data_IF_686300769729
#
_entry.id   IF_686300769729
#
_cell.length_a   1.000
_cell.length_b   1.000
_cell.length_c   1.000
_cell.angle_alpha   90.00
_cell.angle_beta   90.00
_cell.angle_gamma   90.00
#
_symmetry.space_group_name_H-M   'P 1'
#
loop_
_entity.id
_entity.type
_entity.pdbx_description
1 polymer ?
#
# COMPACT_ATOMS: atom_id res chain seq x y z
N UNK A 1 -43.88 -2.05 11.21
CA UNK A 1 -42.77 -2.32 10.79
C UNK A 1 -42.16 -1.15 11.87
N UNK A 2 -41.75 -1.52 12.90
CA UNK A 2 -41.30 -0.72 14.08
C UNK A 2 -39.30 -1.04 14.01
N UNK A 3 -39.02 0.05 13.26
CA UNK A 3 -37.68 0.47 13.32
C UNK A 3 -37.02 0.19 14.46
N UNK A 4 -36.35 -0.63 15.23
CA UNK A 4 -35.81 -0.37 16.68
C UNK A 4 -35.03 0.52 17.02
N UNK A 5 -35.08 1.18 18.10
CA UNK A 5 -34.63 2.35 18.15
C UNK A 5 -33.06 1.93 18.04
N UNK A 6 -32.22 1.28 18.38
CA UNK A 6 -30.27 0.65 18.13
C UNK A 6 -30.62 0.41 16.45
N UNK A 7 -31.13 -0.07 15.66
CA UNK A 7 -31.18 0.29 14.45
C UNK A 7 -30.91 1.74 13.89
N UNK A 8 -31.84 2.61 14.19
CA UNK A 8 -32.05 4.12 13.93
C UNK A 8 -30.39 4.69 14.48
N UNK A 9 -30.01 4.17 15.96
CA UNK A 9 -28.75 4.69 16.67
C UNK A 9 -28.05 4.91 15.24
N UNK A 10 -27.68 3.07 15.27
CA UNK A 10 -26.81 2.71 14.38
C UNK A 10 -26.88 3.47 13.05
N UNK A 11 -27.60 3.66 12.25
CA UNK A 11 -27.59 4.07 11.14
C UNK A 11 -27.00 5.73 11.29
N UNK A 12 -27.49 6.50 12.41
CA UNK A 12 -26.99 7.73 12.80
C UNK A 12 -25.51 7.76 12.86
N UNK A 13 -24.87 7.32 13.88
CA UNK A 13 -23.56 6.94 14.06
C UNK A 13 -23.21 6.59 12.60
N UNK A 14 -23.58 5.75 11.57
CA UNK A 14 -22.92 5.43 10.72
C UNK A 14 -22.72 6.54 9.90
N UNK A 15 -23.81 7.32 9.59
CA UNK A 15 -24.04 8.93 8.34
C UNK A 15 -22.94 9.99 9.00
N UNK A 16 -22.62 9.54 10.56
CA UNK A 16 -22.25 11.22 11.20
C UNK A 16 -20.41 10.30 10.85
N UNK A 17 -20.06 9.04 11.36
CA UNK A 17 -18.87 8.49 10.64
C UNK A 17 -18.59 8.86 8.98
N UNK A 18 -19.45 8.30 8.03
CA UNK A 18 -19.30 9.06 6.15
C UNK A 18 -18.84 10.66 6.19
N UNK A 19 -19.78 10.96 7.03
CA UNK A 19 -19.63 12.59 6.81
C UNK A 19 -18.36 13.25 7.22
N UNK A 20 -17.51 12.50 8.58
CA UNK A 20 -16.27 12.69 8.88
C UNK A 20 -15.15 12.28 8.38
N UNK A 21 -15.35 11.29 7.58
CA UNK A 21 -14.36 10.08 7.57
C UNK A 21 -14.21 10.72 5.73
N UNK A 22 -15.26 11.06 5.08
CA UNK A 22 -15.77 11.27 3.55
C UNK A 22 -14.74 12.00 3.05
N UNK A 23 -14.25 13.18 3.50
CA UNK A 23 -13.20 14.17 2.99
C UNK A 23 -12.22 13.65 3.00
N UNK A 24 -11.33 13.08 3.96
CA UNK A 24 -10.00 12.31 4.02
C UNK A 24 -10.33 10.92 3.50
N UNK A 25 -11.07 10.55 3.20
CA UNK A 25 -10.55 9.33 2.01
C UNK A 25 -9.70 8.92 1.00
N UNK A 26 -9.25 10.53 0.43
CA UNK A 26 -8.00 10.98 -0.46
C UNK A 26 -7.11 10.47 0.31
N UNK A 27 -6.94 11.58 1.27
CA UNK A 27 -5.76 11.97 1.72
C UNK A 27 -5.17 10.39 2.45
N UNK A 28 -6.25 9.60 3.25
CA UNK A 28 -5.48 8.14 3.81
C UNK A 28 -5.55 7.31 2.62
N UNK A 29 -5.53 7.24 1.12
CA UNK A 29 -5.29 6.67 0.13
C UNK A 29 -4.28 6.67 -0.38
N UNK A 30 -3.70 8.01 -0.12
CA UNK A 30 -2.39 8.67 -0.80
C UNK A 30 -1.49 8.21 0.30
N UNK A 31 -1.91 8.44 1.91
CA UNK A 31 -1.00 7.89 3.06
C UNK A 31 -0.38 6.53 2.85
N UNK A 32 -2.13 5.96 2.33
CA UNK A 32 -1.38 4.39 1.78
C UNK A 32 -0.72 3.71 1.05
N UNK A 33 -1.06 4.79 -0.07
CA UNK A 33 0.29 4.05 -1.43
C UNK A 33 1.23 4.69 -0.40
N UNK A 34 1.48 5.66 0.23
CA UNK A 34 3.22 6.03 0.34
C UNK A 34 4.07 5.28 1.25
N UNK A 35 3.13 4.76 2.08
CA UNK A 35 3.60 3.52 2.89
C UNK A 35 3.64 2.26 2.40
N UNK A 36 2.77 1.96 0.81
CA UNK A 36 3.26 0.43 0.33
C UNK A 36 4.35 0.63 -0.66
N UNK A 37 4.47 2.04 -1.07
CA UNK A 37 5.74 2.40 -1.97
C UNK A 37 7.28 2.38 -0.91
N UNK A 38 7.11 3.38 0.17
CA UNK A 38 8.44 2.89 0.97
C UNK A 38 8.34 1.22 1.24
N UNK A 39 7.22 0.83 1.67
CA UNK A 39 7.48 -1.13 1.57
C UNK A 39 8.54 -1.69 1.28
N UNK A 40 7.72 -1.38 -0.45
CA UNK A 40 8.57 -1.66 -1.61
C UNK A 40 9.86 -1.61 -1.54
N UNK A 41 10.40 -0.37 -1.23
CA UNK A 41 11.81 0.21 -1.24
C UNK A 41 12.65 -0.23 -0.80
N UNK A 42 11.96 -0.41 0.64
CA UNK A 42 12.98 -1.16 1.50
C UNK A 42 12.83 -2.94 1.46
N UNK A 43 12.00 -3.64 0.75
CA UNK A 43 12.08 -4.60 0.44
C UNK A 43 13.59 -4.91 -0.61
N UNK A 44 13.18 -3.75 -1.57
CA UNK A 44 14.14 -3.60 -3.10
C UNK A 44 15.33 -2.79 -3.11
N UNK A 45 15.64 -2.55 -1.40
CA UNK A 45 17.13 -1.47 -1.49
C UNK A 45 18.12 -1.86 -1.79
N UNK A 46 18.41 -3.87 -1.48
CA UNK A 46 19.52 -4.39 -1.94
C UNK A 46 19.63 -4.00 -3.50
N UNK A 47 18.66 -4.71 -4.44
CA UNK A 47 18.25 -4.64 -5.08
C UNK A 47 18.98 -3.17 -5.87
N UNK A 48 18.56 -1.73 -5.56
CA UNK A 48 18.79 -0.65 -6.19
C UNK A 48 20.30 -0.16 -6.09
N UNK A 49 21.23 -1.05 -4.61
CA UNK A 49 22.59 -0.66 -4.52
C UNK A 49 22.39 -0.20 -3.19
N UNK A 50 21.65 -0.29 -2.72
CA UNK A 50 21.77 0.30 -1.27
C UNK A 50 21.25 -0.38 -0.43
N UNK A 51 22.26 -0.63 0.31
CA UNK A 51 23.45 -1.35 1.44
C UNK A 51 21.79 -1.80 3.15
N UNK A 52 21.63 -2.89 2.77
CA UNK A 52 20.20 -3.14 3.70
C UNK A 52 20.52 -3.52 4.78
N UNK A 53 20.67 -3.29 6.62
CA UNK A 53 20.80 -4.22 7.02
C UNK A 53 19.86 -5.49 6.97
N UNK A 54 18.30 -4.98 6.96
CA UNK A 54 16.82 -6.23 6.86
C UNK A 54 17.02 -6.84 5.73
N UNK A 55 17.74 -6.93 4.48
CA UNK A 55 18.20 -7.14 3.14
C UNK A 55 17.88 -8.96 3.60
N UNK A 56 18.41 -9.33 4.29
CA UNK A 56 18.75 -11.06 4.62
C UNK A 56 16.99 -11.06 5.30
N UNK A 57 16.00 -10.66 5.98
CA UNK A 57 15.24 -10.63 6.52
C UNK A 57 14.02 -10.54 5.71
N UNK A 58 13.95 -9.37 4.82
CA UNK A 58 13.53 -9.06 3.93
C UNK A 58 13.05 -9.60 2.11
N UNK A 59 14.55 -10.81 2.03
CA UNK A 59 14.41 -11.58 1.03
C UNK A 59 13.39 -12.50 0.87
N UNK A 60 12.24 -12.89 1.76
CA UNK A 60 11.09 -13.84 2.08
C UNK A 60 10.12 -13.05 1.65
N UNK A 61 9.96 -11.77 1.39
CA UNK A 61 8.93 -11.23 1.01
C UNK A 61 8.67 -10.92 -0.34
N UNK A 62 10.05 -11.20 -0.73
CA UNK A 62 10.22 -10.66 -2.68
C UNK A 62 9.01 -11.26 -3.37
N UNK A 63 8.59 -12.66 -3.02
CA UNK A 63 7.39 -13.66 -3.65
C UNK A 63 6.70 -12.63 -3.02
N UNK A 64 5.79 -12.28 -2.52
CA UNK A 64 4.79 -11.67 -1.89
C UNK A 64 4.41 -10.40 -2.66
N UNK A 65 5.62 -9.53 -2.98
CA UNK A 65 5.54 -8.57 -3.52
C UNK A 65 5.61 -8.67 -4.96
N UNK A 66 6.17 -9.52 -5.23
CA UNK A 66 6.41 -9.56 -7.03
C UNK A 66 5.08 -9.49 -7.86
N UNK A 67 3.79 -9.37 -7.32
CA UNK A 67 2.74 -9.63 -8.31
C UNK A 67 2.29 -7.86 -9.01
N UNK A 68 2.86 -7.03 -7.76
CA UNK A 68 2.58 -5.66 -7.54
C UNK A 68 4.02 -4.92 -7.94
N UNK A 69 5.07 -5.87 -8.19
CA UNK A 69 6.48 -5.04 -8.31
C UNK A 69 6.22 -4.19 -9.90
N UNK A 70 5.74 -4.84 -11.17
CA UNK A 70 5.24 -3.81 -12.02
C UNK A 70 5.23 -2.52 -12.07
N UNK A 71 3.81 -2.47 -11.59
CA UNK A 71 3.01 -1.37 -11.24
C UNK A 71 3.96 0.06 -10.46
N UNK A 72 4.51 -0.58 -9.35
CA UNK A 72 5.60 0.03 -7.99
C UNK A 72 6.54 0.60 -9.27
N UNK A 73 7.63 0.01 -10.03
CA UNK A 73 8.77 0.52 -10.46
C UNK A 73 8.24 1.35 -11.74
N UNK A 74 7.39 1.35 -12.36
CA UNK A 74 6.76 2.08 -13.09
C UNK A 74 6.24 3.37 -12.67
N UNK A 75 5.81 3.46 -11.61
CA UNK A 75 4.99 4.83 -10.60
C UNK A 75 6.14 5.45 -10.14
N UNK A 76 7.03 4.61 -9.77
CA UNK A 76 8.66 5.22 -8.76
C UNK A 76 9.64 5.82 -10.03
N UNK A 77 8.88 5.77 -10.90
CA UNK A 77 9.99 5.97 -12.83
C UNK A 77 11.32 5.16 -12.74
N UNK A 78 11.39 4.29 -12.24
CA UNK A 78 12.52 3.72 -12.14
C UNK A 78 12.68 3.23 -13.85
N UNK A 79 13.55 3.11 -14.74
CA UNK A 79 13.48 3.14 -16.24
C UNK A 79 13.67 2.04 -16.65
N UNK A 80 14.34 1.00 -15.33
CA UNK A 80 14.81 -0.42 -15.91
C UNK A 80 14.67 -1.17 -14.44
N UNK A 81 13.84 -2.46 -14.55
CA UNK A 81 13.99 -3.76 -13.56
C UNK A 81 15.24 -3.68 -13.05
N UNK A 82 15.54 -2.94 -11.64
CA UNK A 82 16.06 -3.56 -10.80
C UNK A 82 16.29 -4.96 -10.25
N UNK A 83 15.30 -5.89 -10.79
CA UNK A 83 15.89 -7.08 -10.49
C UNK A 83 16.75 -7.83 -11.57
N UNK A 84 18.23 -8.14 -11.07
CA UNK A 84 19.01 -8.42 -12.08
C UNK A 84 18.66 -9.75 -12.81
N UNK A 85 17.55 -10.62 -12.33
CA UNK A 85 17.48 -12.16 -12.64
C UNK A 85 15.87 -12.00 -13.31
N UNK A 86 15.19 -10.85 -12.78
CA UNK A 86 13.90 -10.98 -13.67
C UNK A 86 13.57 -9.80 -14.89
N UNK A 87 13.70 -9.99 -15.61
CA UNK A 87 12.61 -8.72 -16.43
C UNK A 87 11.66 -8.97 -16.68
N UNK A 88 11.27 -7.65 -15.76
CA UNK A 88 9.93 -6.64 -16.06
C UNK A 88 9.85 -5.73 -16.64
N UNK A 89 9.49 -5.97 -17.69
CA UNK A 89 8.98 -5.53 -19.24
C UNK A 89 9.86 -6.26 -20.23
#
# INVERSE_FOLDING_TARGET
MTVSFSSRWAAFSKGLNDFYAGPYRKTFGVARRDEDDHFMLVVLAESLGVPDPAAYYTAELLPAVYEDFHDWHQRSGIPRSPLDHISCC
#
